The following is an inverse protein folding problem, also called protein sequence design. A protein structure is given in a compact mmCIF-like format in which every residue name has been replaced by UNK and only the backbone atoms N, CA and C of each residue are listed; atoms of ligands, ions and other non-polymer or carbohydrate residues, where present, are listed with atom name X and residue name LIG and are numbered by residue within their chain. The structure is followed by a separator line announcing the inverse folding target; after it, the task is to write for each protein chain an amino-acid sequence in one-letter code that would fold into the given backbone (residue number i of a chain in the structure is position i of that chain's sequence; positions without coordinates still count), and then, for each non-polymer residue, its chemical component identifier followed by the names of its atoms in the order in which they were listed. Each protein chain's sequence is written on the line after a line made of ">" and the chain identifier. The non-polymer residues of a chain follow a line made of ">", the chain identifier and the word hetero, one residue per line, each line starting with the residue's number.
data_IF_069206933018
#
_entry.id   IF_069206933018
#
_cell.length_a   1.000
_cell.length_b   1.000
_cell.length_c   1.000
_cell.angle_alpha   90.00
_cell.angle_beta   90.00
_cell.angle_gamma   90.00
#
_symmetry.space_group_name_H-M   'P 1'
#
loop_
_entity.id
_entity.type
_entity.pdbx_description
1 polymer ?
#
# COMPACT_ATOMS: atom_id res chain seq x y z
N UNK A 1 11.46 52.33 -16.08
CA UNK A 1 11.59 51.58 -14.44
C UNK A 1 11.02 50.65 -15.00
N UNK A 2 11.57 49.53 -14.74
CA UNK A 2 11.05 47.73 -14.28
C UNK A 2 10.57 47.96 -12.89
N UNK A 3 10.30 47.96 -11.79
CA UNK A 3 10.36 47.99 -10.62
C UNK A 3 9.84 46.37 -10.11
N UNK A 4 9.92 45.72 -10.81
CA UNK A 4 9.90 44.02 -10.63
C UNK A 4 10.90 42.82 -10.07
N UNK A 5 11.71 43.46 -10.58
CA UNK A 5 13.19 43.46 -10.43
C UNK A 5 13.69 42.84 -8.93
N UNK A 6 13.39 44.01 -7.80
CA UNK A 6 13.90 43.96 -6.30
C UNK A 6 13.14 43.35 -5.87
N UNK A 7 11.86 42.92 -6.47
CA UNK A 7 10.59 42.01 -5.71
C UNK A 7 11.19 40.59 -5.51
N UNK A 8 12.22 40.42 -6.85
CA UNK A 8 12.58 38.79 -7.15
C UNK A 8 14.10 39.07 -6.54
N UNK A 9 14.77 39.89 -6.24
CA UNK A 9 16.15 39.82 -6.06
C UNK A 9 16.70 38.77 -4.97
N UNK A 10 15.40 38.86 -3.76
CA UNK A 10 16.09 38.06 -2.51
C UNK A 10 15.50 36.59 -2.72
N UNK A 11 16.55 36.24 -1.39
CA UNK A 11 15.84 34.54 -1.25
C UNK A 11 15.07 34.10 -0.75
N UNK A 12 13.99 33.03 -1.77
CA UNK A 12 13.09 32.35 -1.67
C UNK A 12 12.58 31.81 -0.11
N UNK A 13 11.48 32.34 0.74
CA UNK A 13 11.45 31.67 1.62
C UNK A 13 10.75 29.89 1.88
N UNK A 14 10.37 29.64 0.56
CA UNK A 14 10.09 28.15 0.05
C UNK A 14 10.70 27.15 0.65
N UNK A 15 10.41 25.87 1.07
CA UNK A 15 11.33 25.03 1.75
C UNK A 15 12.61 24.81 1.12
N UNK A 16 14.12 24.80 2.07
CA UNK A 16 15.35 24.62 1.05
C UNK A 16 15.36 23.14 0.84
N UNK A 17 15.67 22.92 -0.69
CA UNK A 17 15.73 21.23 -1.65
C UNK A 17 17.55 21.21 -1.43
N UNK A 18 17.77 20.05 -1.62
CA UNK A 18 18.98 19.64 -1.40
C UNK A 18 20.11 20.99 -2.86
N UNK A 19 19.77 21.38 -3.47
CA UNK A 19 19.89 22.20 -4.74
C UNK A 19 20.19 23.77 -4.40
N UNK A 20 19.88 24.31 -3.17
CA UNK A 20 19.77 25.31 -2.73
C UNK A 20 20.81 25.83 -1.75
N UNK A 21 21.50 24.77 -1.52
CA UNK A 21 22.78 25.66 -0.41
C UNK A 21 23.94 25.06 -0.97
N UNK A 22 24.94 25.32 -0.17
CA UNK A 22 26.45 24.63 -0.39
C UNK A 22 26.66 23.28 0.33
N UNK A 23 27.83 23.26 -0.02
CA UNK A 23 28.58 21.48 0.55
C UNK A 23 28.31 21.16 1.58
N UNK A 24 28.12 22.07 2.80
CA UNK A 24 27.98 21.92 4.44
C UNK A 24 26.27 21.18 4.06
N UNK A 25 25.44 21.99 3.49
CA UNK A 25 24.15 21.25 3.82
C UNK A 25 23.49 20.03 2.60
N UNK A 26 23.35 18.72 3.72
CA UNK A 26 22.86 17.60 3.17
C UNK A 26 21.59 17.59 3.25
N UNK A 27 20.60 17.73 2.21
CA UNK A 27 18.87 17.20 2.90
C UNK A 27 18.93 15.79 1.93
N UNK A 28 18.46 14.79 2.63
CA UNK A 28 17.77 13.85 1.92
C UNK A 28 16.50 13.52 1.31
N UNK A 29 16.31 13.10 -0.15
CA UNK A 29 14.90 12.91 -1.14
C UNK A 29 13.84 12.19 -0.59
N UNK A 30 14.19 11.98 0.92
CA UNK A 30 13.28 11.55 1.42
C UNK A 30 12.87 9.78 1.18
N UNK A 31 14.15 9.46 0.51
CA UNK A 31 14.43 7.81 -0.10
C UNK A 31 13.31 6.80 0.63
N UNK A 32 11.78 6.60 0.31
CA UNK A 32 11.24 5.96 -0.15
C UNK A 32 10.55 5.79 1.38
N UNK A 33 9.42 6.94 1.27
CA UNK A 33 8.05 6.59 1.94
C UNK A 33 7.56 5.60 1.97
N UNK A 34 7.16 4.96 3.20
CA UNK A 34 6.18 3.74 3.11
C UNK A 34 6.46 2.03 2.80
N UNK A 35 8.09 2.04 2.63
CA UNK A 35 8.31 0.42 2.34
C UNK A 35 9.32 0.20 3.36
N UNK A 36 9.31 0.66 4.70
CA UNK A 36 9.88 0.19 5.68
C UNK A 36 10.70 1.24 6.05
N UNK A 37 12.49 0.51 6.47
CA UNK A 37 13.44 1.80 6.95
C UNK A 37 14.03 2.46 5.94
N UNK A 38 14.02 3.46 6.09
CA UNK A 38 14.97 4.56 4.90
C UNK A 38 16.34 4.22 5.03
N UNK A 39 16.58 3.91 6.37
CA UNK A 39 18.33 3.45 5.95
C UNK A 39 18.73 2.12 5.58
N UNK A 40 19.57 2.17 4.76
CA UNK A 40 20.24 1.02 4.14
C UNK A 40 21.18 0.40 5.00
N UNK A 41 21.35 0.94 5.60
CA UNK A 41 22.98 1.19 6.49
C UNK A 41 23.45 1.98 7.54
N UNK A 42 24.63 1.42 7.92
CA UNK A 42 25.42 2.94 8.47
C UNK A 42 26.60 3.58 8.17
N UNK A 43 27.12 4.71 8.34
CA UNK A 43 28.54 5.25 8.51
C UNK A 43 29.30 4.45 9.52
N UNK A 44 30.88 4.10 8.75
CA UNK A 44 31.69 3.93 10.09
C UNK A 44 32.34 4.68 10.78
N UNK A 45 31.54 4.32 12.19
CA UNK A 45 32.69 5.77 13.26
C UNK A 45 34.44 5.55 13.03
N UNK A 46 34.89 4.99 12.13
CA UNK A 46 36.61 4.81 12.74
C UNK A 46 37.03 5.08 11.54
N UNK A 47 36.81 5.04 10.18
CA UNK A 47 37.03 5.05 9.05
C UNK A 47 36.99 7.19 8.44
N UNK A 48 37.71 7.19 7.19
CA UNK A 48 37.48 8.63 6.49
C UNK A 48 36.44 8.48 5.74
N UNK A 49 35.45 7.76 5.39
CA UNK A 49 33.93 7.75 5.62
C UNK A 49 33.34 6.35 4.31
N UNK A 50 33.79 5.11 4.80
CA UNK A 50 33.16 3.87 4.50
C UNK A 50 31.78 3.98 4.99
N UNK A 51 30.36 3.99 3.73
CA UNK A 51 29.17 3.44 4.20
C UNK A 51 28.98 2.36 3.97
N UNK A 52 28.72 1.37 4.98
CA UNK A 52 28.60 -0.14 5.60
C UNK A 52 27.10 -0.26 5.08
N UNK A 53 27.03 -1.18 4.12
CA UNK A 53 25.78 -1.79 3.53
C UNK A 53 25.02 -2.67 4.31
N UNK A 54 24.26 -2.98 4.83
CA UNK A 54 23.41 -3.88 5.46
C UNK A 54 22.10 -4.47 4.75
N UNK A 55 22.69 -5.73 4.28
CA UNK A 55 21.56 -6.73 3.79
C UNK A 55 20.10 -6.71 4.65
N UNK A 56 19.99 -7.09 5.54
CA UNK A 56 18.91 -7.28 6.34
C UNK A 56 17.96 -5.87 6.57
N UNK A 57 18.80 -4.36 6.04
CA UNK A 57 18.08 -3.26 5.86
C UNK A 57 17.19 -2.99 4.49
N UNK A 58 18.21 -3.81 3.57
CA UNK A 58 17.86 -3.58 2.38
C UNK A 58 16.70 -4.39 1.79
N UNK A 59 15.69 -3.54 1.22
CA UNK A 59 14.59 -4.26 0.55
C UNK A 59 14.07 -4.93 -0.53
N UNK A 60 13.56 -6.18 -0.58
CA UNK A 60 13.36 -7.14 -1.24
C UNK A 60 12.42 -7.16 -2.05
N UNK A 61 12.05 -7.23 -3.48
CA UNK A 61 11.06 -7.13 -3.79
C UNK A 61 10.89 -9.17 -4.40
N UNK A 62 9.86 -9.57 -3.74
CA UNK A 62 9.49 -10.99 -3.93
C UNK A 62 8.09 -10.73 -5.22
N UNK A 63 9.07 -11.48 -6.42
CA UNK A 63 7.89 -11.90 -7.42
C UNK A 63 7.64 -12.80 -7.70
N UNK A 64 6.54 -13.07 -7.23
CA UNK A 64 5.21 -14.47 -7.36
C UNK A 64 6.11 -15.70 -8.53
N UNK A 65 6.26 -16.59 -8.53
CA UNK A 65 6.47 -17.64 -9.34
C UNK A 65 4.91 -17.76 -10.53
N UNK A 66 5.42 -18.02 -11.86
CA UNK A 66 4.12 -18.38 -12.65
C UNK A 66 3.16 -17.51 -13.07
N UNK A 67 3.93 -15.90 -12.83
CA UNK A 67 3.29 -15.01 -13.13
C UNK A 67 2.76 -14.64 -14.75
N UNK A 68 3.85 -15.87 -15.70
CA UNK A 68 3.10 -15.23 -17.15
C UNK A 68 2.41 -16.19 -17.71
N UNK A 69 1.94 -17.50 -16.78
CA UNK A 69 0.99 -18.77 -16.93
C UNK A 69 -0.77 -17.90 -16.38
N UNK A 70 -0.56 -16.94 -15.35
CA UNK A 70 -1.62 -16.53 -14.47
C UNK A 70 -2.23 -16.06 -15.50
N UNK A 71 -3.73 -16.37 -15.39
CA UNK A 71 -4.97 -15.99 -16.72
C UNK A 71 -5.42 -14.81 -15.88
N UNK A 72 -5.20 -14.15 -14.85
CA UNK A 72 -5.32 -13.15 -14.13
C UNK A 72 -4.83 -11.75 -14.95
N UNK A 73 -5.15 -10.96 -15.48
CA UNK A 73 -5.37 -9.48 -16.14
C UNK A 73 -5.51 -8.50 -15.33
N UNK A 74 -4.71 -6.95 -15.56
CA UNK A 74 -4.94 -6.14 -14.99
C UNK A 74 -6.34 -5.65 -15.04
N UNK A 75 -6.93 -5.47 -16.41
CA UNK A 75 -8.47 -4.97 -16.56
C UNK A 75 -9.47 -6.40 -16.66
N UNK A 76 -10.92 -6.21 -16.71
CA UNK A 76 -11.85 -6.79 -16.98
C UNK A 76 -12.37 -6.68 -18.27
N UNK A 77 -13.20 -7.29 -18.72
CA UNK A 77 -14.10 -7.05 -19.98
C UNK A 77 -14.96 -6.22 -19.94
N UNK A 78 -15.46 -5.07 -20.37
CA UNK A 78 -16.76 -4.08 -19.96
C UNK A 78 -18.23 -4.62 -20.14
N UNK A 79 -18.23 -6.10 -20.94
CA UNK A 79 -19.47 -7.10 -21.05
C UNK A 79 -19.54 -7.22 -19.52
N UNK A 80 -18.76 -7.81 -18.50
CA UNK A 80 -19.12 -8.14 -17.49
C UNK A 80 -19.59 -7.13 -16.47
N UNK A 81 -21.15 -7.55 -16.02
CA UNK A 81 -21.65 -7.01 -14.88
C UNK A 81 -20.92 -6.98 -13.93
N UNK A 82 -20.55 -6.82 -13.00
CA UNK A 82 -20.41 -6.60 -11.09
C UNK A 82 -21.37 -6.11 -10.35
N UNK A 83 -22.28 -7.29 -10.19
CA UNK A 83 -23.04 -6.53 -9.02
C UNK A 83 -22.62 -7.48 -7.36
N UNK A 84 -22.31 -6.35 -7.00
CA UNK A 84 -21.73 -6.60 -5.47
C UNK A 84 -22.72 -7.54 -4.53
N UNK A 85 -23.77 -7.91 -4.78
CA UNK A 85 -24.47 -8.37 -4.16
C UNK A 85 -24.62 -9.91 -4.39
N UNK A 86 -23.99 -10.66 -6.10
CA UNK A 86 -24.30 -11.51 -6.55
C UNK A 86 -22.83 -12.65 -6.16
N UNK A 87 -22.20 -12.24 -4.97
CA UNK A 87 -21.53 -13.11 -4.67
C UNK A 87 -21.65 -14.07 -4.06
N UNK A 88 -20.98 -15.56 -4.60
CA UNK A 88 -21.50 -16.55 -3.76
C UNK A 88 -21.18 -16.86 -2.26
N UNK A 89 -20.92 -15.90 -1.07
CA UNK A 89 -20.64 -15.54 0.02
C UNK A 89 -21.10 -15.14 0.74
N UNK A 90 -21.58 -15.99 1.91
CA UNK A 90 -22.60 -15.74 2.70
C UNK A 90 -22.70 -14.34 3.39
N UNK A 91 -23.63 -13.76 3.94
CA UNK A 91 -23.83 -12.71 4.38
C UNK A 91 -23.65 -12.53 5.87
N UNK A 92 -23.17 -11.67 6.60
CA UNK A 92 -22.82 -11.82 8.02
C UNK A 92 -23.89 -11.69 8.46
N UNK A 93 -23.64 -13.10 9.68
CA UNK A 93 -24.49 -13.20 10.52
C UNK A 93 -25.13 -12.00 11.97
N UNK A 94 -23.96 -10.97 11.54
CA UNK A 94 -24.15 -9.75 12.77
C UNK A 94 -24.79 -8.70 12.48
N UNK A 95 -25.18 -8.41 10.88
CA UNK A 95 -25.74 -8.44 10.16
C UNK A 95 -27.33 -7.71 10.77
N UNK A 96 -27.84 -6.90 11.29
CA UNK A 96 -29.23 -6.59 11.76
C UNK A 96 -30.38 -6.49 10.82
N UNK A 97 -30.20 -6.36 9.53
CA UNK A 97 -31.67 -6.27 8.69
C UNK A 97 -30.58 -6.38 7.02
N UNK A 98 -31.30 -7.18 6.27
CA UNK A 98 -31.02 -7.63 4.53
C UNK A 98 -31.46 -6.42 4.01
N UNK A 99 -31.11 -5.21 4.04
CA UNK A 99 -31.29 -3.94 3.49
C UNK A 99 -30.68 -2.65 3.49
N UNK A 100 -29.61 -2.72 5.17
CA UNK A 100 -28.98 -1.96 5.58
C UNK A 100 -28.36 -0.83 4.52
N UNK A 101 -28.63 0.59 4.69
CA UNK A 101 -27.81 1.45 3.63
C UNK A 101 -26.33 1.37 3.12
N UNK A 102 -26.02 1.10 4.31
CA UNK A 102 -24.21 0.21 3.71
C UNK A 102 -24.41 -0.83 3.21
N UNK A 103 -25.40 -1.35 1.86
CA UNK A 103 -25.37 -2.51 1.07
C UNK A 103 -24.09 -3.59 1.00
N UNK A 104 -24.46 -4.67 1.42
CA UNK A 104 -23.29 -5.46 1.12
C UNK A 104 -22.96 -6.64 1.88
N UNK A 105 -22.41 -7.73 2.09
CA UNK A 105 -22.12 -9.11 2.46
C UNK A 105 -21.84 -8.60 4.20
N UNK A 106 -20.90 -7.67 4.11
CA UNK A 106 -20.64 -7.14 5.85
C UNK A 106 -21.46 -6.68 7.05
N UNK A 107 -21.03 -6.92 7.94
CA UNK A 107 -22.22 -6.66 9.29
C UNK A 107 -21.00 -5.26 9.56
N UNK A 108 -21.95 -4.51 10.18
CA UNK A 108 -21.35 -3.05 11.14
C UNK A 108 -20.08 -2.83 10.96
N UNK A 109 -19.24 -3.38 11.88
CA UNK A 109 -18.02 -3.52 11.55
C UNK A 109 -16.94 -4.14 10.24
N UNK A 110 -17.39 -4.15 9.49
CA UNK A 110 -16.88 -4.25 8.35
C UNK A 110 -16.42 -6.43 8.31
N UNK A 111 -15.45 -6.51 7.73
CA UNK A 111 -14.93 -7.94 7.53
C UNK A 111 -14.33 -8.00 8.77
N UNK A 112 -14.97 -8.09 9.72
CA UNK A 112 -14.43 -8.69 11.33
C UNK A 112 -13.91 -10.17 11.35
N UNK A 113 -13.48 -10.53 12.68
CA UNK A 113 -12.99 -11.84 13.15
C UNK A 113 -14.27 -12.53 13.22
N UNK A 114 -15.57 -12.04 13.04
CA UNK A 114 -16.64 -13.11 13.46
C UNK A 114 -17.08 -13.50 12.09
N UNK A 115 -16.96 -12.54 10.91
CA UNK A 115 -17.42 -12.65 9.23
C UNK A 115 -16.37 -14.06 9.21
N UNK A 116 -15.13 -13.53 9.45
CA UNK A 116 -13.82 -14.05 8.78
C UNK A 116 -13.96 -16.26 9.44
N UNK A 117 -14.70 -15.99 10.67
CA UNK A 117 -15.07 -17.43 10.93
C UNK A 117 -16.30 -18.16 10.37
N UNK A 118 -17.39 -17.14 10.29
CA UNK A 118 -18.70 -17.64 9.56
C UNK A 118 -18.03 -18.19 8.40
N UNK A 119 -17.24 -17.48 7.74
CA UNK A 119 -16.61 -17.66 5.73
C UNK A 119 -16.09 -19.12 5.88
N UNK A 120 -15.49 -18.98 7.33
CA UNK A 120 -14.44 -20.52 7.10
C UNK A 120 -15.22 -21.71 7.12
N UNK A 121 -16.50 -21.36 8.24
CA UNK A 121 -16.86 -22.31 8.36
C UNK A 121 -17.85 -23.33 7.22
N UNK A 122 -18.63 -21.93 6.52
CA UNK A 122 -19.04 -22.42 5.37
C UNK A 122 -18.51 -22.89 4.17
N UNK A 123 -17.01 -22.52 4.01
CA UNK A 123 -16.65 -23.35 3.09
C UNK A 123 -16.21 -24.11 3.52
N UNK A 124 -15.53 -24.80 4.46
CA UNK A 124 -15.60 -26.12 5.14
C UNK A 124 -17.10 -26.86 4.79
N UNK A 125 -18.06 -26.50 5.17
CA UNK A 125 -19.57 -27.04 4.89
C UNK A 125 -19.35 -27.37 3.09
N UNK A 126 -19.26 -26.03 2.84
CA UNK A 126 -19.32 -26.77 0.70
C UNK A 126 -18.47 -27.95 0.23
N UNK A 127 -17.02 -27.69 0.52
CA UNK A 127 -16.21 -28.86 0.73
C UNK A 127 -16.30 -29.76 1.03
N UNK A 128 -16.89 -30.26 2.50
CA UNK A 128 -17.57 -31.21 2.75
C UNK A 128 -18.71 -32.33 1.90
N UNK A 129 -19.72 -30.79 1.32
CA UNK A 129 -20.71 -31.98 1.01
C UNK A 129 -20.51 -32.36 -1.14
N UNK A 130 -19.29 -31.36 -0.96
CA UNK A 130 -18.86 -31.73 -2.86
C UNK A 130 -18.03 -33.04 -2.56
N UNK A 131 -17.56 -33.52 -1.37
CA UNK A 131 -16.82 -34.46 -1.56
C UNK A 131 -17.40 -36.05 -0.93
N UNK A 132 -19.17 -35.94 -0.79
CA UNK A 132 -20.07 -37.04 -0.55
C UNK A 132 -20.71 -36.99 -2.01
#
# INVERSE_FOLDING_TARGET
>A
MRATLSLLSKASRAPLNSKQANKEFYKGTGSFPGLGPKRQGRHSPGSKAPYILMQERMRTFVVPDNLNSCGLKPYVAKTVKVDPRASNWPMADSKPTLDSKRGGLFGPNGFDGHYYLQLAETLRAEDGAKKA
#
